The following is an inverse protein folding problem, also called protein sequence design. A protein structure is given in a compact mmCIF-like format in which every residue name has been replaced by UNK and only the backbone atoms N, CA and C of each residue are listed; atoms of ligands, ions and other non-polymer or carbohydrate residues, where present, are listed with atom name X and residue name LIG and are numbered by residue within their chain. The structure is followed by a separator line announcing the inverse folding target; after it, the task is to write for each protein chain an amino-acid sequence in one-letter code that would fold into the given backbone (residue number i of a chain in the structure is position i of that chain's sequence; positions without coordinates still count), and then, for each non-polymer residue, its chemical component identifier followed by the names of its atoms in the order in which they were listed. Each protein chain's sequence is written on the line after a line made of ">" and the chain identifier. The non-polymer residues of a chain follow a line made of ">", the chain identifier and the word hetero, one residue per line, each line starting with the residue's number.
data_IF_013317118696
#
_entry.id   IF_013317118696
#
_cell.length_a   1.000
_cell.length_b   1.000
_cell.length_c   1.000
_cell.angle_alpha   90.00
_cell.angle_beta   90.00
_cell.angle_gamma   90.00
#
_symmetry.space_group_name_H-M   'P 1'
#
loop_
_entity.id
_entity.type
_entity.pdbx_description
1 polymer ?
#
# COMPACT_ATOMS: atom_id res chain seq x y z
N UNK A 1 14.91 32.58 32.92
CA UNK A 1 14.58 31.36 31.86
C UNK A 1 13.58 31.23 31.99
N UNK A 2 12.92 30.63 30.63
CA UNK A 2 11.28 30.64 30.73
C UNK A 2 11.31 29.16 30.72
N UNK A 3 10.25 28.57 31.15
CA UNK A 3 9.83 27.03 31.67
C UNK A 3 9.80 26.11 30.42
N UNK A 4 9.87 26.75 28.97
CA UNK A 4 10.20 25.98 27.55
C UNK A 4 11.51 25.96 27.27
N UNK A 5 12.67 26.79 27.82
CA UNK A 5 14.12 26.81 28.15
C UNK A 5 14.70 26.11 28.83
N UNK A 6 13.91 25.32 29.65
CA UNK A 6 14.46 25.02 31.33
C UNK A 6 14.34 23.27 30.67
N UNK A 7 13.33 23.02 30.23
CA UNK A 7 12.64 21.42 29.43
C UNK A 7 14.05 21.23 28.54
N UNK A 8 14.26 22.44 28.05
CA UNK A 8 15.74 21.72 26.65
C UNK A 8 16.42 21.98 26.96
N UNK A 9 17.23 22.68 28.12
CA UNK A 9 18.02 22.96 28.67
C UNK A 9 18.31 21.31 29.61
N UNK A 10 17.10 20.81 30.25
CA UNK A 10 17.54 19.52 30.84
C UNK A 10 17.65 18.69 29.99
N UNK A 11 17.00 18.33 28.89
CA UNK A 11 17.42 17.59 27.71
C UNK A 11 18.44 17.82 27.19
N UNK A 12 19.15 18.86 26.73
CA UNK A 12 20.55 19.47 26.73
C UNK A 12 21.65 18.74 27.59
N UNK A 13 21.65 18.89 28.82
CA UNK A 13 22.16 18.23 30.08
C UNK A 13 21.79 16.32 29.72
N UNK A 14 21.32 16.18 30.26
CA UNK A 14 20.71 14.13 29.52
C UNK A 14 21.45 13.66 28.66
N UNK A 15 21.35 14.10 27.60
CA UNK A 15 22.43 14.30 26.32
C UNK A 15 23.60 14.27 26.30
N UNK A 16 24.02 15.50 26.83
CA UNK A 16 25.65 15.55 27.29
C UNK A 16 26.17 14.27 28.22
N UNK A 17 25.71 14.13 29.21
CA UNK A 17 25.56 13.04 29.63
C UNK A 17 25.71 11.41 29.09
N UNK A 18 24.42 11.11 28.59
CA UNK A 18 23.96 9.69 28.36
C UNK A 18 24.22 9.64 26.76
N UNK A 19 24.42 10.35 25.15
CA UNK A 19 24.97 10.38 24.25
C UNK A 19 25.57 9.26 23.96
N UNK A 20 25.41 8.44 23.14
CA UNK A 20 25.50 7.17 22.36
C UNK A 20 27.11 7.73 21.59
N UNK A 21 27.39 8.41 21.08
CA UNK A 21 28.53 8.88 20.60
C UNK A 21 29.10 10.31 21.17
N UNK A 22 30.54 10.35 21.01
CA UNK A 22 31.19 11.64 21.58
C UNK A 22 30.86 13.38 20.69
N UNK A 23 30.47 12.76 19.66
CA UNK A 23 29.91 14.03 18.95
C UNK A 23 28.38 14.28 19.30
N UNK A 24 27.79 13.39 19.60
CA UNK A 24 26.03 13.84 20.44
C UNK A 24 26.48 14.73 21.57
N UNK A 25 27.38 14.20 22.80
CA UNK A 25 27.93 14.61 23.84
C UNK A 25 28.32 15.83 23.75
N UNK A 26 29.17 16.13 22.79
CA UNK A 26 29.64 18.11 22.73
C UNK A 26 28.71 18.64 21.90
N UNK A 27 28.06 18.01 21.03
CA UNK A 27 26.75 18.69 20.76
C UNK A 27 25.42 19.33 21.56
N UNK A 28 25.83 18.15 22.43
CA UNK A 28 24.04 18.05 23.60
C UNK A 28 24.80 19.40 24.48
N UNK A 29 26.10 19.35 24.65
CA UNK A 29 27.11 20.56 25.32
C UNK A 29 26.90 21.95 25.36
N UNK A 30 26.99 21.68 23.85
CA UNK A 30 26.84 23.17 23.07
C UNK A 30 25.55 24.36 22.78
N UNK A 31 24.60 22.95 22.77
CA UNK A 31 23.64 23.48 22.67
C UNK A 31 22.51 23.50 24.23
N UNK A 32 22.66 23.29 25.26
CA UNK A 32 23.44 23.43 26.99
C UNK A 32 23.36 25.07 26.80
N UNK A 33 24.89 25.49 26.44
CA UNK A 33 25.58 26.47 26.61
C UNK A 33 24.86 27.96 25.96
N UNK A 34 24.35 27.43 24.95
CA UNK A 34 23.68 28.57 23.74
C UNK A 34 21.98 28.73 24.72
N UNK A 35 21.28 28.14 25.77
CA UNK A 35 20.49 28.23 26.12
C UNK A 35 20.30 28.76 27.31
N UNK A 36 21.78 28.79 27.73
CA UNK A 36 22.28 29.04 29.34
C UNK A 36 22.34 30.60 29.30
N UNK A 37 22.80 30.67 27.93
CA UNK A 37 23.77 32.27 27.16
C UNK A 37 22.36 32.88 26.94
N UNK A 38 21.68 32.75 26.63
CA UNK A 38 20.00 33.26 26.08
C UNK A 38 19.63 33.43 27.10
N UNK A 39 19.55 33.30 28.32
CA UNK A 39 19.11 33.53 29.50
C UNK A 39 19.42 34.22 30.70
N UNK A 40 21.22 34.56 30.09
CA UNK A 40 21.93 35.64 30.65
C UNK A 40 22.91 34.97 31.75
N UNK A 41 22.82 33.36 31.76
CA UNK A 41 23.40 32.71 32.64
C UNK A 41 24.90 31.70 32.38
N UNK A 42 25.62 31.36 32.90
CA UNK A 42 26.49 30.72 32.63
C UNK A 42 25.96 29.14 32.82
N UNK A 43 26.68 27.80 32.14
CA UNK A 43 26.39 26.72 31.94
C UNK A 43 26.39 26.21 32.90
N UNK A 44 26.99 26.77 34.38
CA UNK A 44 27.16 26.44 35.72
C UNK A 44 25.69 26.06 36.64
N UNK A 45 25.77 28.00 36.50
CA UNK A 45 24.94 28.55 36.97
C UNK A 45 23.30 28.27 36.54
N UNK A 46 23.30 27.91 35.33
CA UNK A 46 22.08 27.16 34.71
C UNK A 46 21.82 25.75 35.54
N UNK A 47 22.65 25.12 35.29
CA UNK A 47 22.65 24.11 36.29
C UNK A 47 22.38 23.61 37.92
N UNK A 48 22.72 24.69 38.32
CA UNK A 48 22.68 24.65 39.90
C UNK A 48 21.44 25.23 39.91
N UNK A 49 20.74 26.27 39.06
CA UNK A 49 19.37 26.93 39.38
C UNK A 49 18.61 25.71 38.91
N UNK A 50 18.57 24.48 38.03
CA UNK A 50 17.91 23.35 37.92
C UNK A 50 17.95 22.29 39.27
N UNK A 51 18.90 21.85 39.39
CA UNK A 51 19.36 21.00 40.72
C UNK A 51 18.37 21.75 41.97
N UNK A 52 18.35 23.02 42.61
CA UNK A 52 17.66 23.59 43.35
C UNK A 52 16.42 23.52 43.03
N UNK A 53 16.01 24.12 42.09
CA UNK A 53 13.88 23.70 41.97
C UNK A 53 14.10 22.08 41.99
N UNK A 54 14.89 21.50 40.91
CA UNK A 54 14.44 19.87 41.49
C UNK A 54 14.45 19.23 42.65
N UNK A 55 15.02 19.84 43.73
CA UNK A 55 14.68 19.94 45.21
C UNK A 55 13.55 20.16 45.69
N UNK A 56 12.98 21.41 45.11
CA UNK A 56 11.94 21.84 45.63
C UNK A 56 10.74 20.71 45.22
N UNK A 57 10.86 20.16 44.01
CA UNK A 57 9.66 18.99 43.35
C UNK A 57 9.71 17.88 44.26
N UNK A 58 10.89 17.63 44.73
CA UNK A 58 11.09 16.03 45.41
C UNK A 58 9.80 15.77 46.25
N UNK A 59 9.86 16.39 47.32
CA UNK A 59 8.51 16.58 48.40
C UNK A 59 6.66 16.43 48.03
N UNK A 60 6.58 16.25 46.70
CA UNK A 60 5.61 15.85 46.17
C UNK A 60 5.31 14.17 46.43
N UNK A 61 4.93 13.72 47.24
CA UNK A 61 4.50 12.62 47.17
C UNK A 61 4.24 11.69 45.94
N UNK A 62 4.59 10.87 45.40
CA UNK A 62 4.73 9.95 44.06
C UNK A 62 3.07 9.48 43.90
N UNK A 63 2.54 10.02 43.09
CA UNK A 63 1.30 9.79 42.70
C UNK A 63 1.40 8.32 42.36
N UNK A 64 0.30 7.63 42.71
CA UNK A 64 0.62 5.58 42.29
C UNK A 64 0.12 5.93 40.35
N UNK A 65 1.47 5.07 40.12
CA UNK A 65 1.18 5.40 38.68
C UNK A 65 -0.18 5.16 38.13
N UNK A 66 -0.67 5.47 36.53
CA UNK A 66 -1.71 4.90 36.07
C UNK A 66 -1.76 3.63 35.83
N UNK A 67 -3.24 2.83 35.92
CA UNK A 67 -2.98 1.22 35.80
C UNK A 67 -2.80 1.33 34.34
N UNK A 68 -1.82 -0.23 33.79
CA UNK A 68 -1.12 -0.53 32.96
C UNK A 68 -2.58 -0.78 32.15
N UNK A 69 -2.55 -0.59 30.73
CA UNK A 69 -3.55 -0.69 29.86
C UNK A 69 -3.61 -1.91 29.83
N UNK A 70 -3.68 -3.14 29.61
CA UNK A 70 -4.24 -4.26 28.97
C UNK A 70 -3.98 -4.02 27.39
N UNK A 71 -3.04 -4.67 26.52
CA UNK A 71 -3.00 -4.82 25.43
C UNK A 71 -4.18 -5.39 24.83
N UNK A 72 -4.27 -5.57 24.03
CA UNK A 72 -5.31 -6.53 22.73
C UNK A 72 -4.21 -7.90 22.65
N UNK A 73 -2.83 -8.20 22.61
CA UNK A 73 -2.06 -8.85 22.59
C UNK A 73 -2.29 -9.40 23.80
N UNK A 74 -2.50 -8.93 24.96
CA UNK A 74 -2.32 -9.81 26.94
C UNK A 74 -3.42 -10.03 27.14
N UNK A 75 -4.50 -10.37 26.05
CA UNK A 75 -5.79 -11.16 26.57
C UNK A 75 -5.75 -12.45 26.15
N UNK A 76 -5.56 -13.76 26.45
CA UNK A 76 -5.78 -14.98 25.87
C UNK A 76 -6.68 -15.26 24.58
N UNK A 77 -6.06 -15.63 23.99
CA UNK A 77 -7.06 -15.92 22.72
C UNK A 77 -8.36 -16.97 22.77
N UNK A 78 -9.44 -16.65 22.33
CA UNK A 78 -10.71 -17.60 22.41
C UNK A 78 -9.85 -18.55 21.75
N UNK A 79 -10.69 -20.21 22.14
CA UNK A 79 -10.08 -21.22 21.90
C UNK A 79 -11.00 -21.12 19.82
N UNK A 80 -9.88 -21.71 19.04
CA UNK A 80 -10.44 -21.72 17.99
C UNK A 80 -11.11 -22.95 17.42
N UNK A 81 -12.61 -23.01 16.74
CA UNK A 81 -12.81 -24.29 16.57
C UNK A 81 -12.26 -24.96 15.24
N UNK A 82 -11.77 -25.93 15.62
CA UNK A 82 -11.35 -26.67 14.66
C UNK A 82 -12.08 -26.86 13.52
N UNK A 83 -12.24 -26.45 12.17
CA UNK A 83 -13.39 -26.85 10.76
C UNK A 83 -13.04 -28.34 10.91
N UNK A 84 -14.47 -29.36 10.71
CA UNK A 84 -15.15 -30.48 10.88
C UNK A 84 -14.68 -30.83 9.43
N UNK A 85 -14.30 -32.40 9.06
CA UNK A 85 -14.07 -33.01 8.29
C UNK A 85 -15.24 -32.73 6.72
N UNK A 86 -16.64 -32.72 7.32
CA UNK A 86 -18.20 -32.54 6.78
C UNK A 86 -18.04 -31.16 6.20
N UNK A 87 -17.49 -30.43 7.21
CA UNK A 87 -17.67 -28.79 6.31
C UNK A 87 -16.29 -28.77 5.22
N UNK A 88 -15.49 -29.40 5.70
CA UNK A 88 -14.40 -29.26 4.18
C UNK A 88 -14.79 -29.61 3.20
N UNK A 89 -15.75 -30.95 3.48
CA UNK A 89 -16.31 -31.90 2.25
C UNK A 89 -17.65 -30.62 1.40
N UNK A 90 -18.34 -30.24 2.29
CA UNK A 90 -19.12 -29.18 1.57
C UNK A 90 -18.83 -28.64 1.04
N UNK A 91 -17.32 -27.66 1.08
CA UNK A 91 -16.87 -26.23 0.46
C UNK A 91 -16.28 -27.35 -0.56
N UNK A 92 -15.46 -28.38 -0.58
CA UNK A 92 -15.01 -28.49 -2.11
C UNK A 92 -16.04 -29.08 -3.00
N UNK A 93 -16.99 -29.74 -2.46
CA UNK A 93 -18.32 -29.86 -3.23
C UNK A 93 -18.83 -28.72 -4.21
N UNK A 94 -18.83 -27.50 -3.30
CA UNK A 94 -19.24 -26.04 -3.78
C UNK A 94 -18.69 -25.94 -4.71
N UNK A 95 -17.42 -25.44 -4.44
CA UNK A 95 -15.74 -25.26 -4.99
C UNK A 95 -15.90 -25.98 -6.56
N UNK A 96 -16.63 -27.23 -6.50
CA UNK A 96 -16.50 -28.31 -7.55
C UNK A 96 -17.53 -27.66 -8.69
N UNK A 97 -19.04 -27.35 -8.18
CA UNK A 97 -19.97 -27.23 -8.81
C UNK A 97 -19.51 -25.74 -9.65
N UNK A 98 -19.03 -24.94 -8.79
CA UNK A 98 -18.63 -23.61 -9.18
C UNK A 98 -17.80 -23.78 -10.50
N UNK A 99 -16.66 -24.87 -10.16
CA UNK A 99 -15.86 -24.77 -11.20
C UNK A 99 -16.22 -25.14 -12.19
N UNK A 100 -16.98 -26.54 -12.17
CA UNK A 100 -18.04 -26.64 -13.38
C UNK A 100 -18.60 -25.98 -14.11
N UNK A 101 -19.64 -25.32 -13.27
CA UNK A 101 -20.25 -23.95 -14.05
C UNK A 101 -19.35 -23.18 -15.11
N UNK A 102 -18.23 -23.13 -14.48
CA UNK A 102 -17.37 -22.22 -14.67
C UNK A 102 -16.99 -22.40 -16.25
N UNK A 103 -16.34 -23.23 -16.03
CA UNK A 103 -15.70 -23.97 -17.51
C UNK A 103 -17.14 -24.49 -18.56
N UNK A 104 -18.21 -25.00 -18.87
CA UNK A 104 -19.20 -24.51 -18.96
C UNK A 104 -19.56 -23.35 -19.66
N UNK A 105 -19.45 -22.48 -18.98
CA UNK A 105 -19.79 -20.65 -19.23
C UNK A 105 -18.89 -20.64 -19.98
N UNK A 106 -17.07 -21.10 -20.19
CA UNK A 106 -16.12 -20.81 -20.76
C UNK A 106 -16.14 -21.34 -22.18
N UNK A 107 -16.63 -22.45 -22.32
CA UNK A 107 -16.50 -23.49 -23.47
C UNK A 107 -17.56 -23.16 -24.52
N UNK A 108 -18.78 -22.24 -23.86
CA UNK A 108 -19.86 -21.70 -24.51
C UNK A 108 -19.73 -20.52 -25.20
N UNK A 109 -19.04 -19.96 -24.60
CA UNK A 109 -18.09 -18.69 -24.97
C UNK A 109 -16.70 -18.88 -26.04
N UNK A 110 -16.20 -19.61 -25.75
CA UNK A 110 -15.71 -20.20 -27.24
C UNK A 110 -16.25 -20.69 -28.16
N UNK A 111 -17.04 -21.07 -28.39
CA UNK A 111 -18.25 -21.60 -29.05
C UNK A 111 -18.58 -20.49 -30.24
N UNK A 112 -19.11 -19.61 -29.10
CA UNK A 112 -19.72 -18.59 -30.06
C UNK A 112 -18.82 -17.47 -30.56
N UNK A 113 -17.46 -17.54 -29.66
CA UNK A 113 -16.24 -16.48 -30.96
C UNK A 113 -15.85 -17.51 -31.83
N UNK A 114 -15.89 -18.78 -31.76
CA UNK A 114 -15.69 -19.45 -33.08
C UNK A 114 -16.56 -19.15 -34.34
N UNK A 115 -17.53 -19.31 -33.62
CA UNK A 115 -18.82 -19.51 -34.89
C UNK A 115 -19.17 -17.76 -35.55
N UNK A 116 -18.73 -16.95 -34.34
CA UNK A 116 -18.79 -15.42 -34.80
C UNK A 116 -17.48 -15.17 -36.03
N UNK A 117 -16.36 -15.78 -35.60
CA UNK A 117 -15.37 -15.72 -36.40
C UNK A 117 -15.46 -16.47 -37.64
N UNK A 118 -16.37 -17.24 -37.51
CA UNK A 118 -16.43 -18.60 -39.00
C UNK A 118 -17.54 -17.76 -39.80
N UNK A 119 -18.26 -16.80 -39.63
CA UNK A 119 -19.38 -16.02 -39.90
C UNK A 119 -19.02 -15.04 -40.77
N UNK A 120 -17.80 -14.29 -39.95
CA UNK A 120 -17.10 -13.04 -40.65
C UNK A 120 -16.33 -13.76 -41.64
N UNK A 121 -15.63 -14.82 -41.69
CA UNK A 121 -14.41 -14.94 -42.43
C UNK A 121 -15.44 -15.99 -44.27
N UNK A 122 -16.50 -16.18 -43.55
CA UNK A 122 -17.66 -16.85 -45.07
C UNK A 122 -17.83 -15.32 -45.36
N UNK A 123 -18.22 -14.36 -44.44
CA UNK A 123 -19.05 -12.89 -45.09
C UNK A 123 -17.96 -12.39 -46.29
N UNK A 124 -16.96 -12.22 -45.70
CA UNK A 124 -15.46 -11.93 -46.58
C UNK A 124 -15.00 -12.64 -47.87
N UNK A 125 -15.12 -14.22 -47.87
CA UNK A 125 -15.35 -14.37 -48.57
C UNK A 125 -16.26 -14.31 -49.80
N UNK A 126 -17.22 -14.34 -49.48
CA UNK A 126 -18.74 -14.10 -50.44
C UNK A 126 -18.63 -12.97 -51.10
N UNK A 127 -17.92 -11.53 -50.34
CA UNK A 127 -17.61 -10.24 -50.71
C UNK A 127 -16.54 -10.46 -51.86
N UNK A 128 -15.61 -11.34 -51.54
CA UNK A 128 -14.50 -11.39 -52.87
C UNK A 128 -14.73 -12.65 -53.84
N UNK A 129 -15.81 -13.46 -53.73
CA UNK A 129 -16.34 -14.14 -54.87
C UNK A 129 -17.43 -13.04 -55.47
N UNK A 130 -17.91 -12.33 -55.00
CA UNK A 130 -19.08 -11.32 -56.16
C UNK A 130 -17.64 -10.70 -56.64
N UNK A 131 -16.44 -9.79 -56.21
CA UNK A 131 -15.62 -8.88 -57.00
C UNK A 131 -15.34 -9.92 -57.85
N UNK A 132 -15.02 -11.47 -57.69
CA UNK A 132 -13.95 -12.17 -58.32
C UNK A 132 -14.67 -12.47 -60.11
N UNK A 133 -16.51 -12.10 -59.48
CA UNK A 133 -17.22 -12.67 -60.95
C UNK A 133 -17.35 -10.62 -61.22
N UNK A 134 -17.28 -9.89 -60.95
CA UNK A 134 -17.63 -9.10 -61.18
C UNK A 134 -16.00 -8.54 -62.16
N UNK A 135 -14.79 -8.93 -61.40
CA UNK A 135 -13.74 -8.94 -62.63
C UNK A 135 -13.50 -10.07 -63.60
N UNK A 136 -14.22 -11.00 -63.71
CA UNK A 136 -14.24 -12.07 -64.55
C UNK A 136 -15.58 -11.58 -65.79
N UNK A 137 -16.04 -10.80 -65.27
CA UNK A 137 -16.76 -10.28 -66.51
C UNK A 137 -16.63 -9.14 -67.14
N UNK A 138 -16.07 -8.23 -66.73
CA UNK A 138 -15.30 -7.30 -67.58
C UNK A 138 -13.76 -7.75 -68.12
N UNK A 139 -13.64 -8.43 -67.76
CA UNK A 139 -12.64 -8.68 -68.71
C UNK A 139 -13.06 -10.55 -69.75
N UNK A 140 -14.36 -10.47 -69.96
CA UNK A 140 -14.74 -10.99 -70.44
C UNK A 140 -15.77 -10.69 -71.92
N UNK A 141 -15.79 -9.09 -71.05
CA UNK A 141 -16.43 -8.05 -71.68
C UNK A 141 -15.68 -7.08 -71.97
N UNK A 142 -14.71 -6.71 -72.12
CA UNK A 142 -13.93 -5.56 -72.49
C UNK A 142 -14.83 -4.00 -72.85
N UNK A 143 -15.06 -3.25 -71.85
CA UNK A 143 -15.61 -2.01 -72.89
C UNK A 143 -15.00 -1.32 -73.70
N UNK A 144 -15.10 -1.30 -75.06
CA UNK A 144 -14.45 -0.77 -75.85
C UNK A 144 -13.78 -1.92 -77.26
N UNK A 145 -14.18 -2.74 -77.38
CA UNK A 145 -14.31 -3.72 -78.60
C UNK A 145 -14.62 -2.48 -79.58
N UNK A 146 -14.02 -2.38 -80.12
CA UNK A 146 -14.69 -1.43 -81.82
C UNK A 146 -15.66 -3.18 -82.31
N UNK A 147 -17.01 -2.43 -82.34
CA UNK A 147 -18.10 -3.05 -83.60
C UNK A 147 -17.05 -2.68 -84.81
N UNK A 148 -16.42 -3.42 -85.28
CA UNK A 148 -15.80 -3.91 -86.66
C UNK A 148 -17.04 -3.96 -87.57
N UNK A 149 -17.62 -2.90 -88.37
CA UNK A 149 -18.41 -3.21 -89.24
C UNK A 149 -18.17 -3.59 -90.66
N UNK A 150 -18.66 -4.82 -90.65
CA UNK A 150 -19.01 -4.98 -92.15
C UNK A 150 -20.08 -5.37 -92.54
#
# INVERSE_FOLDING_TARGET
>A
MTPADRDRFEKCLALADQGATAGERAAARAAAERIARGAGLTLAAAAEALRRSGQASADRAARPPPPRRSYPWAQPKEPVTPVTVEELLRQKAETETWRKRSAAAGDRRRKRERADQEAYVAEQRARQAERDRDWARTRADPPGAPEDGT
#
